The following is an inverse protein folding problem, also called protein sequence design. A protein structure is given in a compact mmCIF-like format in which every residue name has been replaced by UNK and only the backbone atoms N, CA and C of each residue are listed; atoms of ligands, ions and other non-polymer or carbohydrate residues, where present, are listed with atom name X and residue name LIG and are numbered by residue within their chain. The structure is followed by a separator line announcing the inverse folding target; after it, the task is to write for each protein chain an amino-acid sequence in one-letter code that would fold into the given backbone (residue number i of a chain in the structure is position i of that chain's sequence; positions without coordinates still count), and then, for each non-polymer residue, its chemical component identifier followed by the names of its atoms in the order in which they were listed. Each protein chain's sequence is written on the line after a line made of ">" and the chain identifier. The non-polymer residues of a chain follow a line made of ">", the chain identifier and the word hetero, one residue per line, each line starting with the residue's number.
data_IF_180103439444
#
_entry.id   IF_180103439444
#
_cell.length_a   1.000
_cell.length_b   1.000
_cell.length_c   1.000
_cell.angle_alpha   90.00
_cell.angle_beta   90.00
_cell.angle_gamma   90.00
#
_symmetry.space_group_name_H-M   'P 1'
#
loop_
_entity.id
_entity.type
_entity.pdbx_description
1 polymer ?
#
# COMPACT_ATOMS: atom_id res chain seq x y z
N UNK A 1 20.66 10.66 -4.97
CA UNK A 1 19.39 11.02 -5.66
C UNK A 1 18.84 10.34 -4.90
N UNK A 2 17.75 10.86 -4.84
CA UNK A 2 16.27 10.53 -3.67
C UNK A 2 15.66 9.45 -4.05
N UNK A 3 15.91 8.41 -3.61
CA UNK A 3 15.24 6.83 -4.24
C UNK A 3 13.19 7.01 -4.02
N UNK A 4 13.23 7.55 -3.06
CA UNK A 4 11.63 8.20 -2.50
C UNK A 4 11.26 9.52 -3.41
N UNK A 5 11.54 9.84 -4.30
CA UNK A 5 11.59 10.86 -5.27
C UNK A 5 11.62 10.06 -6.29
N UNK A 6 12.34 9.55 -6.89
CA UNK A 6 11.92 8.93 -7.80
C UNK A 6 11.02 7.72 -8.04
N UNK A 7 10.65 6.88 -6.99
CA UNK A 7 9.62 6.40 -6.32
C UNK A 7 8.00 6.74 -6.84
N UNK A 8 8.12 7.98 -6.13
CA UNK A 8 6.90 9.35 -5.76
C UNK A 8 6.60 9.36 -7.50
N UNK A 9 7.82 9.56 -8.27
CA UNK A 9 7.79 10.53 -9.92
C UNK A 9 6.95 9.14 -10.73
N UNK A 10 7.75 7.75 -10.57
CA UNK A 10 7.20 7.10 -10.92
C UNK A 10 6.01 6.15 -10.99
N UNK A 11 5.29 6.70 -9.63
CA UNK A 11 3.33 6.41 -9.45
C UNK A 11 2.80 7.41 -10.09
N UNK A 12 3.24 8.20 -10.18
CA UNK A 12 2.20 9.61 -10.70
C UNK A 12 2.71 9.50 -12.07
N UNK A 13 3.48 9.10 -13.25
CA UNK A 13 3.91 8.96 -14.16
C UNK A 13 3.21 7.80 -14.64
N UNK A 14 2.92 6.41 -13.78
CA UNK A 14 1.71 5.52 -14.24
C UNK A 14 0.16 5.41 -14.15
N UNK A 15 -0.05 6.60 -13.27
CA UNK A 15 -1.58 6.91 -13.27
C UNK A 15 -2.02 7.83 -14.20
N UNK A 16 -0.92 8.73 -14.98
CA UNK A 16 -1.23 9.38 -16.01
C UNK A 16 -1.16 8.73 -17.08
N UNK A 17 -0.70 7.79 -17.18
CA UNK A 17 -0.16 6.72 -18.50
C UNK A 17 -1.57 5.68 -18.44
N UNK A 18 -2.32 5.94 -17.47
CA UNK A 18 -3.46 4.92 -17.02
C UNK A 18 -4.58 5.72 -17.51
N UNK A 19 -4.47 6.66 -17.31
CA UNK A 19 -6.22 7.87 -17.52
C UNK A 19 -5.47 8.40 -18.70
N UNK A 20 -4.70 8.68 -19.68
CA UNK A 20 -4.32 8.62 -20.89
C UNK A 20 -4.80 7.60 -21.41
N UNK A 21 -4.95 6.29 -21.10
CA UNK A 21 -5.26 5.42 -21.92
C UNK A 21 -6.99 5.41 -21.69
N UNK A 22 -7.50 5.29 -21.01
CA UNK A 22 -8.76 4.86 -20.44
C UNK A 22 -9.74 5.87 -20.98
N UNK A 23 -9.55 6.96 -21.35
CA UNK A 23 -10.26 8.07 -21.70
C UNK A 23 -11.20 8.63 -21.82
N UNK A 24 -11.62 8.37 -20.49
CA UNK A 24 -13.05 8.16 -19.16
C UNK A 24 -13.24 9.55 -19.02
N UNK A 25 -12.07 11.04 -19.36
CA UNK A 25 -12.57 12.14 -18.84
C UNK A 25 -11.71 12.26 -17.54
N UNK A 26 -11.48 11.16 -16.80
CA UNK A 26 -11.40 11.43 -15.17
C UNK A 26 -10.10 12.42 -14.53
N UNK A 27 -10.73 12.88 -13.55
CA UNK A 27 -9.56 14.53 -13.16
C UNK A 27 -8.43 13.14 -12.74
N UNK A 28 -7.10 13.54 -13.15
CA UNK A 28 -5.83 13.03 -12.20
C UNK A 28 -5.93 13.71 -10.95
N UNK A 29 -6.07 13.21 -10.26
CA UNK A 29 -5.78 14.02 -8.77
C UNK A 29 -4.77 13.41 -8.35
N UNK A 30 -3.74 13.97 -8.46
CA UNK A 30 -2.47 13.57 -8.86
C UNK A 30 -1.94 14.23 -7.32
N UNK A 31 -2.08 15.73 -6.86
CA UNK A 31 -1.89 16.40 -5.75
C UNK A 31 -2.24 15.33 -4.48
N UNK A 32 -3.54 14.68 -4.30
CA UNK A 32 -4.08 13.64 -3.11
C UNK A 32 -3.45 13.10 -3.59
N UNK A 33 -2.60 11.89 -4.46
CA UNK A 33 -2.00 10.73 -4.34
C UNK A 33 -0.46 11.20 -3.81
N UNK A 34 -0.15 12.40 -4.04
CA UNK A 34 1.07 12.83 -3.63
C UNK A 34 1.30 12.66 -1.65
N UNK A 35 -0.01 13.85 -1.12
CA UNK A 35 -0.01 13.71 -0.19
C UNK A 35 -0.12 12.31 0.35
N UNK A 36 -1.02 11.20 -0.50
CA UNK A 36 -1.02 10.04 -0.01
C UNK A 36 0.52 9.01 0.41
N UNK A 37 1.05 9.77 -0.48
CA UNK A 37 2.26 8.88 0.01
C UNK A 37 3.07 9.33 0.70
N UNK A 38 3.59 10.91 1.03
CA UNK A 38 3.93 11.80 1.61
C UNK A 38 3.66 11.74 2.74
N UNK A 39 2.24 11.15 3.64
CA UNK A 39 1.67 10.92 4.56
C UNK A 39 2.07 9.34 4.88
N UNK A 40 2.09 8.30 3.99
CA UNK A 40 2.70 7.06 4.03
C UNK A 40 3.97 6.98 4.47
N UNK A 41 4.99 7.26 3.63
CA UNK A 41 6.26 8.09 4.31
C UNK A 41 6.65 8.67 5.43
N UNK A 42 5.69 9.35 5.55
CA UNK A 42 6.02 10.07 7.00
C UNK A 42 5.58 9.55 8.40
N UNK A 43 4.41 8.48 8.01
CA UNK A 43 4.23 7.32 9.15
C UNK A 43 5.38 6.61 9.18
N UNK A 44 5.44 5.59 7.78
CA UNK A 44 6.53 4.92 8.89
C UNK A 44 7.85 5.52 8.82
N UNK A 45 8.51 6.55 8.79
CA UNK A 45 9.09 7.37 9.69
C UNK A 45 9.09 7.47 10.75
N UNK A 46 7.82 7.95 11.41
CA UNK A 46 7.83 8.11 12.74
C UNK A 46 7.60 6.42 13.59
N UNK A 47 7.54 5.38 12.95
CA UNK A 47 7.53 4.50 13.74
C UNK A 47 8.87 4.14 13.78
N UNK A 48 9.71 4.18 12.51
CA UNK A 48 11.17 3.49 12.64
C UNK A 48 11.89 4.30 13.96
N UNK A 49 11.82 5.46 13.82
CA UNK A 49 12.09 6.41 14.56
C UNK A 49 11.37 5.62 16.15
N UNK A 50 10.37 5.23 16.35
CA UNK A 50 10.04 5.00 17.84
C UNK A 50 10.24 3.43 17.69
N UNK A 51 10.10 2.50 16.57
CA UNK A 51 11.35 1.43 17.17
C UNK A 51 12.73 1.18 17.11
N UNK A 52 13.51 2.52 16.91
CA UNK A 52 14.93 2.92 16.95
C UNK A 52 14.94 3.29 18.67
N UNK A 53 14.05 3.45 18.87
CA UNK A 53 14.56 4.48 20.26
C UNK A 53 14.13 3.73 21.72
N UNK A 54 12.53 2.32 21.17
CA UNK A 54 12.65 1.54 22.29
C UNK A 54 13.54 0.30 22.43
N UNK A 55 14.55 0.26 21.23
CA UNK A 55 15.03 -0.77 20.77
C UNK A 55 14.54 -2.42 20.50
N UNK A 56 13.12 -1.86 19.68
CA UNK A 56 12.11 -3.00 19.47
C UNK A 56 12.60 -3.42 17.90
N UNK A 57 12.90 -4.64 17.27
CA UNK A 57 12.64 -4.82 15.66
C UNK A 57 11.86 -4.12 14.91
N UNK A 58 11.71 -3.85 14.65
CA UNK A 58 10.81 -3.49 13.11
C UNK A 58 10.20 -4.06 11.64
N UNK A 59 9.78 -4.54 11.59
CA UNK A 59 9.52 -5.52 10.03
C UNK A 59 8.97 -4.90 8.99
N UNK A 60 8.96 -4.92 7.82
CA UNK A 60 8.53 -5.02 6.82
C UNK A 60 8.24 -6.10 5.64
N UNK A 61 7.16 -5.73 5.25
CA UNK A 61 6.84 -6.88 3.86
C UNK A 61 6.24 -8.04 4.63
N UNK A 62 6.37 -9.64 3.89
CA UNK A 62 5.20 -10.34 3.71
C UNK A 62 5.55 -11.32 5.31
N UNK A 63 6.39 -11.11 6.02
CA UNK A 63 6.81 -12.23 6.83
C UNK A 63 5.54 -12.09 7.59
N UNK A 64 4.91 -10.68 8.06
CA UNK A 64 3.74 -10.72 9.08
C UNK A 64 2.76 -10.09 8.33
N UNK A 65 2.48 -10.42 7.09
CA UNK A 65 0.99 -10.53 6.14
C UNK A 65 0.17 -11.88 6.30
N UNK A 66 1.19 -12.58 6.49
CA UNK A 66 0.29 -14.59 7.09
C UNK A 66 0.17 -14.63 8.45
N UNK A 67 1.66 -14.39 9.00
CA UNK A 67 1.36 -14.90 10.83
C UNK A 67 1.48 -13.58 11.56
N UNK A 68 1.10 -13.62 12.94
CA UNK A 68 1.20 -12.79 13.50
C UNK A 68 2.44 -12.41 14.01
N UNK A 69 2.94 -11.45 14.42
CA UNK A 69 4.01 -10.82 15.26
C UNK A 69 3.95 -11.63 16.77
N UNK A 70 4.99 -12.22 17.07
CA UNK A 70 5.33 -12.59 18.34
C UNK A 70 5.44 -11.03 19.52
N UNK A 71 5.14 -11.42 20.90
CA UNK A 71 5.30 -10.18 21.72
C UNK A 71 6.78 -9.52 21.91
N UNK A 72 7.11 -8.57 21.63
CA UNK A 72 8.25 -7.69 21.22
C UNK A 72 8.74 -7.17 20.18
N UNK A 73 7.70 -7.54 18.63
CA UNK A 73 8.03 -7.06 17.88
C UNK A 73 6.52 -6.13 17.21
N UNK A 74 7.63 -5.39 16.21
CA UNK A 74 6.39 -4.40 15.45
C UNK A 74 6.65 -4.96 14.11
N UNK A 75 5.77 -4.36 13.64
CA UNK A 75 6.03 -4.25 11.90
C UNK A 75 4.92 -3.06 11.24
N UNK A 76 4.92 -2.93 10.31
CA UNK A 76 5.06 -1.48 9.26
C UNK A 76 3.45 -1.95 9.07
N UNK A 77 3.37 -3.02 8.22
CA UNK A 77 2.13 -3.57 7.72
C UNK A 77 1.37 -4.89 8.25
N UNK A 78 -0.08 -4.31 8.29
CA UNK A 78 -0.96 -5.60 8.52
C UNK A 78 -2.33 -6.14 7.64
N UNK A 79 -3.01 -7.30 7.49
CA UNK A 79 -3.49 -7.72 6.86
C UNK A 79 -4.65 -6.31 6.87
N UNK A 80 -5.65 -6.15 6.52
CA UNK A 80 -7.07 -5.67 6.22
C UNK A 80 -7.69 -6.25 7.15
N UNK A 81 -8.74 -6.16 7.86
CA UNK A 81 -9.14 -5.96 8.90
C UNK A 81 -9.29 -7.29 10.00
N UNK A 82 -7.71 -7.26 10.36
CA UNK A 82 -6.89 -7.83 10.97
C UNK A 82 -7.25 -7.66 12.62
N UNK A 83 -7.88 -8.72 13.42
CA UNK A 83 -8.16 -8.17 15.09
C UNK A 83 -6.77 -8.09 15.81
N UNK A 84 -6.76 -7.13 16.98
CA UNK A 84 -6.06 -6.86 17.29
C UNK A 84 -5.26 -5.44 17.68
N UNK A 85 -4.54 -5.40 18.56
CA UNK A 85 -4.34 -3.89 19.09
C UNK A 85 -3.32 -3.88 18.32
N UNK A 86 -3.00 -3.70 17.02
CA UNK A 86 -1.85 -3.76 16.36
C UNK A 86 -1.72 -2.16 15.72
N UNK A 87 -0.48 -1.18 16.04
CA UNK A 87 -0.68 -0.19 15.46
C UNK A 87 0.18 0.19 14.17
N UNK A 88 -0.01 -1.15 13.26
CA UNK A 88 0.66 -1.47 12.10
C UNK A 88 -0.63 -0.54 10.65
N UNK A 89 0.19 -0.17 9.96
CA UNK A 89 -0.50 0.39 8.49
C UNK A 89 -1.37 -0.69 7.97
N UNK A 90 -2.90 -0.44 7.92
CA UNK A 90 -3.79 -1.79 7.70
C UNK A 90 -3.59 -1.62 6.10
N UNK A 91 -3.66 -2.65 5.41
CA UNK A 91 -3.55 -2.55 3.88
C UNK A 91 -5.50 -2.38 3.23
N UNK A 92 -5.16 -1.40 1.78
CA UNK A 92 -6.04 -0.82 1.43
C UNK A 92 -7.06 -2.02 0.97
N UNK A 93 -6.77 -2.81 0.63
CA UNK A 93 -6.98 -4.20 0.32
C UNK A 93 -6.91 -5.50 0.79
N UNK A 94 -8.15 -6.45 0.95
CA UNK A 94 -8.07 -7.45 1.53
C UNK A 94 -6.78 -8.25 0.98
N UNK A 95 -5.43 -8.65 0.99
CA UNK A 95 -4.38 -9.67 0.36
C UNK A 95 -5.34 -11.48 -0.12
N UNK A 96 -6.17 -11.24 0.86
CA UNK A 96 -6.73 -12.79 0.88
C UNK A 96 -7.73 -12.77 -0.22
N UNK A 97 -8.07 -11.98 -1.19
CA UNK A 97 -9.04 -11.23 -2.36
C UNK A 97 -7.83 -11.17 -3.68
N UNK A 98 -6.81 -10.73 -3.40
CA UNK A 98 -6.08 -10.16 -4.44
C UNK A 98 -5.67 -11.26 -5.35
N UNK A 99 -4.93 -12.96 -4.53
CA UNK A 99 -4.82 -13.74 -5.78
C UNK A 99 -5.80 -14.66 -6.61
N UNK A 100 -7.21 -14.06 -6.64
CA UNK A 100 -8.35 -14.40 -7.04
C UNK A 100 -8.07 -13.77 -8.66
N UNK A 101 -7.62 -15.02 -9.51
CA UNK A 101 -7.62 -14.40 -11.44
C UNK A 101 -9.56 -14.02 -10.81
N UNK A 102 -9.44 -12.95 -11.66
CA UNK A 102 -10.92 -11.99 -11.65
C UNK A 102 -11.05 -13.07 -13.15
N UNK A 103 -11.87 -14.14 -13.52
CA UNK A 103 -12.22 -14.64 -14.29
C UNK A 103 -13.19 -13.61 -15.23
N UNK A 104 -12.94 -12.42 -15.83
CA UNK A 104 -13.07 -11.71 -16.85
C UNK A 104 -14.75 -12.46 -17.25
N UNK A 105 -15.40 -11.84 -16.69
CA UNK A 105 -17.10 -12.42 -17.98
C UNK A 105 -16.90 -11.60 -19.11
N UNK A 106 -16.27 -12.02 -19.61
CA UNK A 106 -16.78 -11.86 -21.36
C UNK A 106 -18.37 -12.14 -21.42
N UNK A 107 -19.37 -11.19 -21.93
CA UNK A 107 -20.47 -11.43 -21.95
C UNK A 107 -20.29 -11.10 -23.64
N UNK A 108 -20.54 -12.89 -24.25
CA UNK A 108 -21.12 -12.49 -25.39
C UNK A 108 -22.38 -12.44 -26.02
N UNK A 109 -22.36 -10.74 -26.47
CA UNK A 109 -23.63 -10.57 -27.15
C UNK A 109 -24.27 -11.41 -28.65
N UNK A 110 -24.96 -12.12 -28.56
CA UNK A 110 -25.48 -13.27 -29.49
C UNK A 110 -26.60 -12.20 -30.08
N UNK A 111 -26.50 -11.54 -31.64
CA UNK A 111 -27.38 -11.01 -32.52
C UNK A 111 -28.35 -11.64 -33.02
#
# INVERSE_FOLDING_TARGET
>A
MDIVSETEKFIIDRIKGINNRADNGLEDNIDDVKSEIQEFISEWQKKAEAANDSKTPLFFGRRFMVALPSAGVNRLLRQYNSSGKDNSIETLTSMRNVDTQVVGKIVIWEG
#
